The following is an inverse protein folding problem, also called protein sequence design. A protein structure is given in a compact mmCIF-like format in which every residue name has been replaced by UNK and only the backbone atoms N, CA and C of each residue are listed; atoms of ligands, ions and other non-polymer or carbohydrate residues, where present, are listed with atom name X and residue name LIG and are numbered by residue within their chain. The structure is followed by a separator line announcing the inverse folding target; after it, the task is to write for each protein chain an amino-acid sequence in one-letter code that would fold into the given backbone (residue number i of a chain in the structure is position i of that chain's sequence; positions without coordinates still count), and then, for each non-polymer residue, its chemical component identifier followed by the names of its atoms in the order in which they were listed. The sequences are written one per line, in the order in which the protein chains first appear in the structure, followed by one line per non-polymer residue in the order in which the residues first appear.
data_IF_515359394478
#
_entry.id   IF_515359394478
#
_cell.length_a   1.000
_cell.length_b   1.000
_cell.length_c   1.000
_cell.angle_alpha   90.00
_cell.angle_beta   90.00
_cell.angle_gamma   90.00
#
_symmetry.space_group_name_H-M   'P 1'
#
loop_
_entity.id
_entity.type
_entity.pdbx_description
1 polymer ?
#
# COMPACT_ATOMS: atom_id res chain seq x y z
N UNK A 1 -8.60 18.99 23.56
CA UNK A 1 -7.51 18.44 23.82
C UNK A 1 -6.12 18.82 23.44
N UNK A 2 -5.12 19.15 24.38
CA UNK A 2 -3.89 19.72 23.99
C UNK A 2 -3.07 18.11 23.17
N UNK A 3 -2.72 18.22 21.95
CA UNK A 3 -2.38 17.40 21.10
C UNK A 3 -0.58 16.82 21.53
N UNK A 4 0.05 17.40 22.80
CA UNK A 4 1.50 17.27 23.10
C UNK A 4 0.98 16.21 24.56
N UNK A 5 0.20 16.05 24.62
CA UNK A 5 -0.48 14.87 25.80
C UNK A 5 -0.55 13.56 25.43
N UNK A 6 -1.11 13.67 24.36
CA UNK A 6 -0.69 12.23 23.42
C UNK A 6 0.43 11.72 22.82
N UNK A 7 1.21 12.15 22.40
CA UNK A 7 2.56 12.79 21.65
C UNK A 7 3.13 11.92 22.74
N UNK A 8 3.52 12.18 23.97
CA UNK A 8 4.10 11.43 25.46
C UNK A 8 3.69 10.20 25.62
N UNK A 9 2.84 9.62 25.87
CA UNK A 9 2.55 9.07 26.26
C UNK A 9 2.34 7.36 25.53
N UNK A 10 2.71 7.69 23.88
CA UNK A 10 2.75 6.12 23.14
C UNK A 10 4.15 6.11 22.46
N UNK A 11 5.21 7.24 23.13
CA UNK A 11 6.13 7.02 22.87
C UNK A 11 7.03 5.94 23.31
N UNK A 12 6.53 5.99 24.79
CA UNK A 12 7.36 5.03 25.85
C UNK A 12 6.76 3.65 25.46
N UNK A 13 5.48 3.39 24.64
CA UNK A 13 4.96 2.19 25.02
C UNK A 13 6.22 0.74 24.33
N UNK A 14 6.50 -0.28 25.41
CA UNK A 14 7.61 -0.95 24.99
C UNK A 14 6.66 -2.28 23.86
N UNK A 15 7.36 -2.86 22.88
CA UNK A 15 6.65 -3.74 21.83
C UNK A 15 5.89 -4.63 22.42
N UNK A 16 5.88 -4.82 23.67
CA UNK A 16 4.90 -5.87 24.06
C UNK A 16 3.76 -5.46 24.87
N UNK A 17 3.42 -4.28 25.21
CA UNK A 17 2.39 -3.36 25.14
C UNK A 17 1.44 -3.31 23.66
N UNK A 18 2.41 -2.85 22.43
CA UNK A 18 1.77 -3.13 21.19
C UNK A 18 0.91 -4.20 20.82
N UNK A 19 1.34 -5.58 21.25
CA UNK A 19 0.73 -6.97 21.07
C UNK A 19 -0.83 -7.11 21.46
N UNK A 20 -0.30 -6.49 22.85
CA UNK A 20 -2.20 -6.65 23.85
C UNK A 20 -3.23 -5.81 22.76
N UNK A 21 -2.77 -4.45 22.63
CA UNK A 21 -3.70 -3.63 21.77
C UNK A 21 -3.73 -4.08 19.91
N UNK A 22 -3.11 -4.68 19.69
CA UNK A 22 -3.40 -5.87 18.47
C UNK A 22 -4.51 -6.68 18.71
N UNK A 23 -4.29 -7.17 20.07
CA UNK A 23 -5.09 -8.16 20.32
C UNK A 23 -6.14 -7.99 20.54
N UNK A 24 -6.70 -6.72 21.31
CA UNK A 24 -7.88 -6.11 21.41
C UNK A 24 -8.41 -5.95 20.59
N UNK A 25 -8.04 -4.83 19.25
CA UNK A 25 -8.74 -4.60 18.13
C UNK A 25 -8.99 -5.36 16.89
N UNK A 26 -8.60 -6.97 17.24
CA UNK A 26 -8.53 -7.87 16.52
C UNK A 26 -10.18 -8.87 17.10
N UNK A 27 -10.07 -8.51 18.21
CA UNK A 27 -11.36 -8.97 19.10
C UNK A 27 -12.91 -7.99 18.60
N UNK A 28 -12.76 -6.42 18.03
CA UNK A 28 -13.65 -5.25 18.21
C UNK A 28 -14.03 -5.55 16.97
N UNK A 29 -13.12 -5.79 15.81
CA UNK A 29 -13.71 -6.30 14.31
C UNK A 29 -14.45 -7.31 13.71
N UNK A 30 -15.06 -8.24 14.34
CA UNK A 30 -15.65 -8.96 14.55
C UNK A 30 -17.53 -8.94 14.39
N UNK A 31 -18.35 -7.98 13.14
CA UNK A 31 -19.98 -7.70 13.06
C UNK A 31 -20.28 -8.37 13.94
N UNK A 32 -21.47 -7.94 14.44
CA UNK A 32 -22.66 -8.56 15.13
C UNK A 32 -23.11 -9.90 14.29
N UNK A 33 -23.79 -11.04 14.71
CA UNK A 33 -24.19 -12.07 14.58
C UNK A 33 -24.79 -12.80 16.08
N UNK A 34 -25.79 -12.12 16.37
CA UNK A 34 -26.66 -12.94 17.03
C UNK A 34 -26.11 -14.10 19.04
N UNK A 35 -26.02 -13.41 20.10
CA UNK A 35 -26.54 -14.27 21.13
C UNK A 35 -25.74 -15.59 21.65
N UNK A 36 -25.24 -15.11 22.39
CA UNK A 36 -25.12 -16.23 23.96
C UNK A 36 -23.83 -17.14 23.92
N UNK A 37 -22.80 -17.29 24.99
CA UNK A 37 -23.35 -16.97 26.51
C UNK A 37 -21.16 -17.53 27.15
N UNK A 38 -21.14 -16.87 28.49
CA UNK A 38 -19.30 -16.90 28.43
C UNK A 38 -18.97 -18.18 29.02
N UNK A 39 -17.52 -18.43 29.24
CA UNK A 39 -16.89 -19.78 29.55
C UNK A 39 -15.56 -18.59 30.23
N UNK A 40 -16.12 -18.51 31.90
CA UNK A 40 -14.64 -18.10 32.62
C UNK A 40 -13.64 -19.44 32.18
N UNK A 41 -12.18 -18.91 32.51
CA UNK A 41 -11.19 -19.72 32.94
C UNK A 41 -10.39 -18.43 33.23
N UNK A 42 -9.81 -18.90 34.59
CA UNK A 42 -8.96 -18.49 35.14
C UNK A 42 -7.38 -19.48 34.74
N UNK A 43 -6.57 -18.99 34.82
CA UNK A 43 -5.44 -19.33 35.43
C UNK A 43 -4.09 -18.23 34.95
N UNK A 44 -3.29 -18.40 36.56
CA UNK A 44 -2.16 -17.78 36.98
C UNK A 44 -1.10 -18.75 36.29
N UNK A 45 0.09 -18.66 35.73
CA UNK A 45 1.28 -19.03 35.81
C UNK A 45 2.28 -17.76 35.54
N UNK A 46 3.23 -17.19 36.30
CA UNK A 46 4.69 -16.43 36.29
C UNK A 46 5.83 -17.15 36.20
N UNK A 47 6.43 -16.86 34.92
CA UNK A 47 7.73 -17.66 34.54
C UNK A 47 8.83 -16.05 34.28
N UNK A 48 9.08 -15.78 35.19
CA UNK A 48 10.87 -14.94 35.76
C UNK A 48 11.99 -15.81 34.48
N UNK A 49 11.96 -15.05 33.69
CA UNK A 49 13.75 -14.94 33.14
C UNK A 49 14.45 -13.59 32.54
N UNK A 50 14.96 -13.11 32.69
CA UNK A 50 15.52 -12.34 32.83
C UNK A 50 17.09 -12.14 32.23
N UNK A 51 16.93 -11.70 30.65
CA UNK A 51 17.59 -12.01 29.73
C UNK A 51 18.16 -10.14 29.50
N UNK A 52 19.66 -10.03 29.32
CA UNK A 52 20.36 -8.54 29.20
C UNK A 52 19.51 -7.94 28.32
N UNK A 53 18.69 -6.79 28.58
CA UNK A 53 18.23 -5.84 27.54
C UNK A 53 19.87 -4.90 26.87
N UNK A 54 20.04 -5.25 25.62
CA UNK A 54 20.96 -4.31 24.85
C UNK A 54 21.22 -2.63 25.30
N UNK A 55 21.69 -2.31 25.84
CA UNK A 55 21.90 -0.27 26.50
C UNK A 55 21.42 0.36 25.06
N UNK A 56 20.23 0.76 25.79
CA UNK A 56 19.18 2.19 25.46
C UNK A 56 20.53 3.35 25.21
N UNK A 57 20.79 3.54 23.94
CA UNK A 57 21.87 4.80 23.83
C UNK A 57 21.65 5.76 22.27
N UNK A 58 21.03 6.69 22.19
CA UNK A 58 21.11 7.79 21.76
C UNK A 58 20.89 7.85 20.69
N UNK A 59 19.33 7.57 20.53
CA UNK A 59 18.74 8.20 19.81
C UNK A 59 17.35 8.94 19.93
N UNK A 60 17.71 10.48 20.46
CA UNK A 60 16.80 11.27 21.13
C UNK A 60 15.91 11.63 19.94
N UNK A 61 14.64 13.12 20.27
CA UNK A 61 14.19 13.81 19.83
C UNK A 61 14.62 14.46 18.55
N UNK A 62 16.40 14.26 18.25
CA UNK A 62 17.23 14.98 17.91
C UNK A 62 17.60 14.42 16.66
N UNK A 63 17.21 13.53 15.69
CA UNK A 63 17.20 13.05 15.14
C UNK A 63 17.79 13.42 13.72
N UNK A 64 18.49 13.77 13.33
CA UNK A 64 18.91 14.40 11.47
C UNK A 64 19.29 13.50 11.06
N UNK A 65 18.31 13.94 9.84
CA UNK A 65 18.52 13.01 8.71
C UNK A 65 20.32 12.91 7.94
N UNK A 66 21.13 12.41 7.77
CA UNK A 66 22.17 12.16 7.58
C UNK A 66 22.66 12.58 6.14
N UNK A 67 21.71 12.63 5.20
CA UNK A 67 21.44 12.64 3.52
C UNK A 67 20.36 14.08 2.96
N UNK A 68 19.99 15.13 4.07
CA UNK A 68 19.36 16.09 3.63
C UNK A 68 20.01 17.30 3.59
N UNK A 69 21.37 17.49 4.00
CA UNK A 69 22.54 18.40 3.35
C UNK A 69 23.01 17.89 2.14
N UNK A 70 22.70 16.68 1.18
CA UNK A 70 23.32 15.75 0.14
C UNK A 70 23.27 16.64 -1.13
N UNK A 71 23.88 16.47 -1.82
CA UNK A 71 23.17 17.49 -3.32
C UNK A 71 22.12 16.63 -3.93
N UNK A 72 21.30 17.81 -4.32
CA UNK A 72 20.32 16.82 -5.52
C UNK A 72 20.90 15.33 -6.37
N UNK A 73 21.65 16.09 -7.23
CA UNK A 73 22.38 14.98 -8.00
C UNK A 73 22.67 13.87 -6.81
N UNK A 74 23.23 13.83 -5.99
CA UNK A 74 23.91 12.87 -5.27
C UNK A 74 22.40 11.80 -4.89
N UNK A 75 21.65 12.25 -4.48
CA UNK A 75 20.24 11.78 -3.82
C UNK A 75 19.63 11.09 -5.33
N UNK A 76 19.84 11.69 -6.40
CA UNK A 76 19.66 11.40 -7.53
C UNK A 76 19.60 10.05 -8.24
N UNK A 77 21.48 10.13 -8.43
CA UNK A 77 22.34 9.32 -8.32
C UNK A 77 21.92 7.56 -7.67
N UNK A 78 21.57 8.04 -6.19
CA UNK A 78 21.55 6.96 -5.16
C UNK A 78 19.97 6.64 -5.89
N UNK A 79 18.88 7.12 -5.91
CA UNK A 79 17.29 6.85 -6.22
C UNK A 79 17.35 5.86 -7.65
N UNK A 80 18.28 6.37 -8.49
CA UNK A 80 18.70 6.00 -9.68
C UNK A 80 18.91 3.99 -9.61
N UNK A 81 20.25 4.32 -8.81
CA UNK A 81 21.00 2.87 -8.51
C UNK A 81 19.56 1.63 -7.83
N UNK A 82 18.62 2.31 -6.55
CA UNK A 82 17.86 1.54 -6.27
C UNK A 82 16.39 1.24 -7.36
N UNK A 83 16.22 2.25 -8.16
CA UNK A 83 15.35 1.80 -9.14
C UNK A 83 15.73 0.97 -10.06
N UNK A 84 17.42 0.76 -10.45
CA UNK A 84 17.37 0.02 -11.33
C UNK A 84 17.55 -1.60 -10.88
N UNK A 85 17.96 -2.07 -9.51
CA UNK A 85 18.08 -3.05 -8.94
C UNK A 85 16.49 -3.42 -8.62
N UNK A 86 15.71 -2.42 -7.76
CA UNK A 86 14.39 -3.20 -8.10
C UNK A 86 13.76 -3.06 -9.36
N UNK A 87 13.36 -2.83 -10.48
CA UNK A 87 13.16 -3.11 -11.58
C UNK A 87 13.29 -4.69 -12.11
N UNK A 88 15.11 -4.76 -11.65
CA UNK A 88 16.07 -5.96 -12.16
C UNK A 88 14.96 -7.42 -11.17
N UNK A 89 14.63 -6.56 -9.93
CA UNK A 89 14.06 -7.96 -9.04
C UNK A 89 12.92 -8.20 -9.26
N UNK A 90 11.58 -7.42 -9.49
CA UNK A 90 10.40 -7.54 -10.06
C UNK A 90 10.49 -7.78 -11.31
N UNK A 91 11.27 -7.67 -12.22
CA UNK A 91 11.31 -8.39 -13.47
C UNK A 91 11.76 -10.03 -13.66
N UNK A 92 12.58 -10.16 -12.48
CA UNK A 92 12.76 -11.59 -12.19
C UNK A 92 11.29 -12.39 -11.29
N UNK A 93 10.62 -11.56 -10.29
CA UNK A 93 10.08 -12.04 -9.75
C UNK A 93 8.23 -12.16 -10.58
N UNK A 94 8.34 -11.07 -11.41
CA UNK A 94 6.80 -11.14 -12.16
C UNK A 94 7.06 -12.49 -13.23
N UNK A 95 8.31 -12.81 -13.60
CA UNK A 95 8.29 -14.32 -14.17
C UNK A 95 8.61 -15.66 -13.78
N UNK A 96 8.65 -15.63 -12.38
CA UNK A 96 8.60 -16.64 -11.66
C UNK A 96 6.79 -17.08 -10.98
N UNK A 97 6.97 -18.49 -11.27
CA UNK A 97 5.60 -19.12 -11.06
C UNK A 97 5.06 -18.66 -9.62
N UNK A 98 3.59 -18.80 -9.69
CA UNK A 98 2.68 -17.85 -10.92
C UNK A 98 3.31 -16.88 -11.64
N UNK A 99 3.43 -17.07 -12.96
CA UNK A 99 3.93 -15.32 -13.35
C UNK A 99 2.56 -14.10 -13.20
N UNK A 100 3.12 -12.74 -12.98
CA UNK A 100 2.43 -11.97 -13.28
C UNK A 100 1.73 -12.04 -14.24
N UNK A 101 0.39 -11.11 -14.11
CA UNK A 101 -0.60 -10.84 -15.63
C UNK A 101 -0.53 -9.83 -16.16
N UNK A 102 -0.25 -9.63 -17.50
CA UNK A 102 -0.39 -8.23 -18.19
C UNK A 102 -1.34 -7.27 -18.30
N UNK A 103 -1.15 -5.95 -18.35
CA UNK A 103 -1.89 -5.44 -18.35
C UNK A 103 -2.26 -5.08 -19.59
N UNK A 104 -3.55 -4.56 -19.88
CA UNK A 104 -4.41 -5.05 -21.51
C UNK A 104 -4.03 -3.22 -22.23
N UNK A 105 -3.99 -2.39 -21.87
CA UNK A 105 -3.34 -1.11 -22.62
C UNK A 105 -2.23 -0.32 -21.85
N UNK A 106 -1.76 0.84 -22.30
CA UNK A 106 -1.17 1.89 -21.22
C UNK A 106 -2.34 2.93 -21.94
N UNK A 107 -2.33 4.17 -21.17
CA UNK A 107 -2.78 5.37 -21.06
C UNK A 107 -1.97 6.89 -20.88
N UNK A 108 -1.96 7.70 -20.72
CA UNK A 108 -1.17 8.69 -20.75
C UNK A 108 -2.15 10.43 -20.36
N UNK A 109 -1.82 10.16 -18.93
CA UNK A 109 -3.05 11.64 -17.73
C UNK A 109 -1.65 12.72 -18.04
N UNK A 110 -2.49 13.75 -18.35
CA UNK A 110 -2.14 14.91 -18.16
C UNK A 110 -1.76 15.28 -16.34
N UNK A 111 -0.76 16.20 -16.25
CA UNK A 111 -0.83 16.58 -14.63
C UNK A 111 -1.07 17.94 -14.79
N UNK A 112 -1.77 18.64 -14.22
CA UNK A 112 -2.45 19.51 -14.51
C UNK A 112 -2.66 20.21 -12.95
N UNK A 113 -2.30 19.31 -11.21
CA UNK A 113 -2.13 20.38 -10.52
C UNK A 113 -1.11 20.26 -9.86
N UNK A 114 0.17 19.52 -10.23
CA UNK A 114 1.96 19.89 -10.04
C UNK A 114 1.90 21.11 -10.63
N UNK A 115 3.13 21.93 -9.83
CA UNK A 115 4.18 22.83 -10.11
C UNK A 115 4.69 22.53 -11.91
N UNK A 116 5.19 20.89 -12.27
CA UNK A 116 5.70 20.73 -13.09
C UNK A 116 4.44 19.95 -14.24
N UNK A 117 3.68 21.08 -14.54
CA UNK A 117 2.65 20.82 -15.63
C UNK A 117 3.10 20.28 -16.49
N UNK A 118 2.05 19.33 -17.11
CA UNK A 118 2.17 19.09 -18.84
C UNK A 118 1.22 18.02 -18.93
N UNK A 119 0.90 18.21 -20.54
CA UNK A 119 0.48 16.67 -21.08
C UNK A 119 0.70 15.51 -21.36
N UNK A 120 0.17 14.37 -21.17
CA UNK A 120 0.92 13.10 -21.00
C UNK A 120 1.96 13.24 -20.25
N UNK A 121 2.07 12.93 -19.05
CA UNK A 121 3.09 13.30 -18.00
C UNK A 121 3.10 11.62 -17.19
N UNK A 122 1.63 11.37 -17.25
CA UNK A 122 1.26 10.22 -16.11
C UNK A 122 1.02 8.77 -16.81
N UNK A 123 1.80 8.29 -17.14
CA UNK A 123 1.65 6.68 -17.62
C UNK A 123 0.41 5.64 -16.58
N UNK A 124 -0.15 5.18 -17.00
CA UNK A 124 -1.17 4.23 -16.46
C UNK A 124 -1.58 2.75 -17.47
N UNK A 125 -1.26 2.27 -16.65
CA UNK A 125 -1.35 0.48 -16.93
C UNK A 125 -3.02 0.48 -16.43
N UNK A 126 -4.19 -0.36 -17.57
CA UNK A 126 -5.34 -0.48 -17.70
C UNK A 126 -5.44 -1.93 -17.78
N UNK A 127 -6.02 -2.60 -16.86
CA UNK A 127 -6.41 -4.02 -16.53
C UNK A 127 -7.59 -4.45 -16.65
N UNK A 128 -7.70 -5.06 -17.97
CA UNK A 128 -9.59 -5.16 -18.30
C UNK A 128 -9.96 -6.67 -17.96
N UNK A 129 -10.87 -7.23 -16.67
CA UNK A 129 -11.53 -8.18 -16.94
C UNK A 129 -11.23 -9.03 -18.26
N UNK A 130 -10.86 -10.26 -17.96
CA UNK A 130 -11.42 -11.08 -19.23
C UNK A 130 -12.80 -11.32 -19.71
N UNK A 131 -13.95 -11.47 -18.87
CA UNK A 131 -15.28 -11.84 -19.31
C UNK A 131 -15.90 -10.73 -19.83
N UNK A 132 -16.98 -10.95 -20.60
CA UNK A 132 -17.73 -9.74 -21.13
C UNK A 132 -18.71 -9.29 -20.42
N UNK A 133 -18.82 -8.01 -20.31
CA UNK A 133 -19.40 -7.17 -19.07
C UNK A 133 -21.01 -6.95 -19.66
N UNK A 134 -21.75 -7.13 -18.19
CA UNK A 134 -23.36 -6.46 -19.16
C UNK A 134 -23.75 -5.12 -18.55
N UNK A 135 -22.63 -4.66 -18.27
CA UNK A 135 -22.78 -3.01 -17.98
C UNK A 135 -21.17 -2.34 -17.29
N UNK A 136 -21.30 -1.06 -16.62
CA UNK A 136 -20.20 -0.32 -16.29
C UNK A 136 -19.42 -1.13 -14.99
N UNK A 137 -18.36 -1.53 -14.88
CA UNK A 137 -18.06 -1.94 -13.89
C UNK A 137 -17.24 -0.78 -12.73
N UNK A 138 -16.97 -1.61 -11.53
CA UNK A 138 -16.47 -0.82 -10.77
C UNK A 138 -14.44 -0.79 -11.46
N UNK A 139 -14.01 0.16 -10.35
CA UNK A 139 -12.55 0.42 -10.94
C UNK A 139 -12.01 0.67 -9.76
N UNK A 140 -10.28 -0.15 -9.63
CA UNK A 140 -10.13 0.55 -8.60
C UNK A 140 -8.51 1.09 -9.31
N UNK A 141 -8.34 1.94 -8.93
CA UNK A 141 -6.89 3.14 -8.98
C UNK A 141 -6.23 2.61 -8.02
N UNK A 142 -5.28 1.59 -8.33
CA UNK A 142 -3.75 1.61 -7.18
C UNK A 142 -2.74 2.22 -7.62
N UNK A 143 -2.00 2.83 -6.69
CA UNK A 143 -0.89 3.47 -6.21
C UNK A 143 0.39 2.88 -5.88
N UNK A 144 1.61 2.54 -6.73
CA UNK A 144 2.69 1.89 -6.24
C UNK A 144 2.98 2.04 -4.71
N UNK A 145 3.97 1.45 -4.13
CA UNK A 145 4.63 1.59 -3.28
C UNK A 145 6.50 1.92 -3.62
N UNK A 146 7.35 2.28 -2.51
CA UNK A 146 8.71 2.55 -3.30
C UNK A 146 8.81 3.77 -2.17
N UNK A 147 8.31 4.38 -1.48
CA UNK A 147 8.52 5.54 -0.84
C UNK A 147 8.87 6.86 -1.43
N UNK A 148 7.75 6.78 -2.38
CA UNK A 148 8.23 7.81 -4.00
C UNK A 148 9.25 8.52 -4.30
N UNK A 149 10.57 7.24 -4.04
CA UNK A 149 11.78 7.27 -5.05
C UNK A 149 12.35 6.16 -5.87
N UNK A 150 11.14 5.29 -5.67
CA UNK A 150 10.83 3.72 -6.56
C UNK A 150 9.53 3.21 -7.20
N UNK A 151 9.88 2.78 -7.50
CA UNK A 151 8.59 1.94 -8.26
C UNK A 151 7.90 2.20 -9.23
N UNK A 152 6.66 1.03 -9.94
CA UNK A 152 5.88 1.76 -10.84
C UNK A 152 4.73 0.62 -11.31
N UNK A 153 3.79 1.19 -12.03
CA UNK A 153 2.31 0.67 -11.88
C UNK A 153 2.33 -0.96 -11.90
N UNK A 154 3.21 -1.56 -12.72
CA UNK A 154 3.52 -3.20 -13.02
C UNK A 154 4.16 -3.26 -11.37
N UNK A 155 4.40 -3.06 -10.81
CA UNK A 155 4.93 -3.66 -9.57
C UNK A 155 3.99 -4.49 -8.82
N UNK A 156 2.50 -3.85 -8.84
CA UNK A 156 1.38 -4.69 -7.80
C UNK A 156 0.91 -5.72 -9.37
N UNK A 157 1.21 -5.42 -10.31
CA UNK A 157 0.84 -6.72 -11.22
C UNK A 157 -0.46 -7.86 -10.74
N UNK A 158 0.32 -8.50 -9.53
CA UNK A 158 0.20 -9.56 -9.16
C UNK A 158 -1.81 -9.55 -7.92
N UNK A 159 -1.35 -8.05 -7.09
CA UNK A 159 -2.88 -7.35 -6.72
C UNK A 159 -4.03 -7.20 -7.96
N UNK A 160 -3.52 -6.30 -9.19
CA UNK A 160 -4.26 -6.13 -10.41
C UNK A 160 -4.90 -7.26 -10.76
N UNK A 161 -4.05 -8.66 -10.63
CA UNK A 161 -4.70 -9.74 -11.59
C UNK A 161 -5.63 -10.14 -10.47
N UNK A 162 -5.42 -10.29 -8.56
CA UNK A 162 -6.49 -10.95 -7.97
C UNK A 162 -7.83 -9.47 -8.41
N UNK A 163 -7.70 -8.48 -8.45
CA UNK A 163 -8.79 -7.20 -8.30
C UNK A 163 -9.51 -7.92 -9.31
N UNK A 164 -8.94 -7.98 -10.73
CA UNK A 164 -9.42 -8.17 -11.94
C UNK A 164 -10.42 -9.76 -12.02
N UNK A 165 -9.52 -10.83 -11.23
CA UNK A 165 -10.25 -12.10 -11.26
C UNK A 165 -11.30 -12.39 -10.54
N UNK A 166 -11.02 -12.17 -8.93
CA UNK A 166 -11.65 -11.89 -8.19
C UNK A 166 -13.09 -10.80 -8.13
N UNK A 167 -13.04 -9.49 -8.35
CA UNK A 167 -13.73 -8.09 -8.00
C UNK A 167 -14.16 -8.49 -9.87
N UNK A 168 -13.93 -8.51 -10.73
CA UNK A 168 -14.33 -8.24 -12.03
C UNK A 168 -14.69 -6.37 -12.35
N UNK A 169 -12.93 -6.39 -11.82
CA UNK A 169 -12.90 -4.91 -11.49
C UNK A 169 -12.51 -4.29 -12.87
N UNK A 170 -12.27 -3.01 -13.27
CA UNK A 170 -11.25 -2.72 -14.01
C UNK A 170 -10.05 -2.11 -13.43
N UNK A 171 -8.72 -2.21 -13.47
CA UNK A 171 -7.75 -1.71 -12.73
C UNK A 171 -6.60 -0.83 -13.62
N UNK A 172 -6.49 0.14 -12.88
CA UNK A 172 -5.84 1.30 -13.36
C UNK A 172 -4.33 1.06 -12.23
N UNK A 173 -3.41 1.14 -12.76
CA UNK A 173 -1.88 0.88 -12.15
C UNK A 173 -1.45 2.56 -12.52
N UNK A 174 -1.10 3.22 -11.64
CA UNK A 174 -0.55 4.93 -11.81
C UNK A 174 1.37 4.62 -11.34
N UNK A 175 1.88 5.73 -12.36
CA UNK A 175 3.10 5.52 -12.42
C UNK A 175 3.17 7.26 -12.32
N UNK A 176 3.04 7.44 -10.64
CA UNK A 176 2.95 9.06 -9.98
C UNK A 176 4.48 9.36 -10.48
N UNK A 177 5.22 10.50 -10.92
CA UNK A 177 6.66 11.08 -10.99
C UNK A 177 7.19 10.59 -9.55
N UNK A 178 8.36 10.59 -9.30
CA UNK A 178 9.39 10.28 -8.59
C UNK A 178 9.87 10.95 -7.91
N UNK A 179 10.13 11.39 -7.00
CA UNK A 179 11.61 11.84 -5.44
C UNK A 179 12.68 11.39 -6.36
N UNK A 180 13.62 12.16 -6.46
CA UNK A 180 13.92 13.33 -6.16
C UNK A 180 13.99 14.44 -7.42
N UNK A 181 13.93 14.03 -8.29
CA UNK A 181 13.25 14.69 -10.13
C UNK A 181 12.03 15.48 -9.37
N UNK A 182 11.21 14.93 -8.73
CA UNK A 182 9.71 15.40 -8.64
C UNK A 182 9.07 15.60 -7.12
N UNK A 183 9.94 16.20 -6.26
CA UNK A 183 9.23 16.13 -4.38
C UNK A 183 8.36 16.29 -4.25
N UNK A 184 7.71 16.40 -3.19
CA UNK A 184 6.34 16.46 -2.65
C UNK A 184 6.09 18.05 -2.68
N UNK A 185 5.04 18.15 -3.60
CA UNK A 185 3.90 17.49 -2.93
C UNK A 185 3.30 16.47 -4.58
N UNK A 186 4.38 16.88 -5.98
CA UNK A 186 3.77 16.38 -6.60
C UNK A 186 4.05 14.66 -6.90
N UNK A 187 4.32 13.51 -6.50
CA UNK A 187 3.85 12.30 -6.48
C UNK A 187 2.08 12.63 -6.37
N UNK A 188 1.39 12.86 -5.21
CA UNK A 188 0.22 13.24 -4.60
C UNK A 188 -0.32 13.37 -5.28
N UNK A 189 0.19 14.91 -6.04
CA UNK A 189 -0.80 15.38 -6.89
C UNK A 189 -0.85 14.84 -8.04
N UNK A 190 0.25 14.02 -8.67
CA UNK A 190 -0.37 13.14 -9.92
C UNK A 190 -0.75 11.96 -9.62
N UNK A 191 -1.61 11.30 -8.67
CA UNK A 191 -2.21 10.83 -8.20
C UNK A 191 -3.83 11.21 -8.02
N UNK A 192 -3.99 12.04 -7.43
CA UNK A 192 -5.17 13.41 -7.87
C UNK A 192 -5.59 13.22 -9.40
N UNK A 193 -4.71 14.20 -9.77
CA UNK A 193 -4.78 13.85 -11.54
C UNK A 193 -5.33 12.65 -11.86
N UNK A 194 -4.80 11.78 -11.68
CA UNK A 194 -5.18 10.38 -12.05
C UNK A 194 -6.73 10.31 -12.01
N UNK A 195 -6.97 10.06 -10.52
CA UNK A 195 -8.06 9.90 -10.02
C UNK A 195 -9.63 10.55 -11.39
N UNK A 196 -9.09 11.68 -10.72
CA UNK A 196 -10.18 13.15 -11.12
C UNK A 196 -10.14 12.81 -13.16
N UNK A 197 -9.00 12.18 -13.58
CA UNK A 197 -9.18 12.28 -15.29
C UNK A 197 -9.67 10.59 -15.30
N UNK A 198 -9.24 9.44 -14.90
CA UNK A 198 -10.38 8.26 -15.03
C UNK A 198 -11.50 8.47 -14.60
N UNK A 199 -11.94 9.20 -13.76
CA UNK A 199 -13.84 8.89 -13.14
C UNK A 199 -14.02 10.21 -14.47
N UNK A 200 -13.37 11.15 -15.03
CA UNK A 200 -13.93 11.18 -15.86
C UNK A 200 -14.29 11.24 -17.30
N UNK A 201 -13.40 9.74 -17.51
CA UNK A 201 -13.55 9.17 -19.06
C UNK A 201 -14.35 7.54 -18.65
N UNK A 202 -14.75 7.84 -17.55
CA UNK A 202 -15.88 6.64 -17.27
C UNK A 202 -16.30 5.91 -18.01
N UNK A 203 -17.14 6.39 -19.38
CA UNK A 203 -17.96 5.32 -20.95
C UNK A 203 -16.82 5.00 -21.67
N UNK A 204 -15.38 6.04 -21.39
CA UNK A 204 -14.26 4.92 -22.25
C UNK A 204 -14.14 3.46 -21.62
N UNK A 205 -13.52 3.28 -20.59
CA UNK A 205 -13.01 2.43 -19.44
C UNK A 205 -14.49 1.50 -19.44
N UNK A 206 -15.56 1.79 -19.72
CA UNK A 206 -17.00 1.00 -19.41
C UNK A 206 -17.24 1.08 -17.71
N UNK A 207 -16.55 2.05 -17.04
CA UNK A 207 -16.19 1.92 -15.69
C UNK A 207 -17.62 3.02 -15.14
N UNK A 208 -18.45 2.74 -13.82
CA UNK A 208 -19.21 3.30 -13.07
C UNK A 208 -18.50 4.12 -12.21
N UNK A 209 -18.77 5.85 -12.47
CA UNK A 209 -17.90 6.37 -11.47
C UNK A 209 -18.37 6.87 -10.25
N UNK A 210 -19.27 6.05 -9.61
CA UNK A 210 -19.82 5.94 -8.25
C UNK A 210 -19.53 4.51 -7.58
N UNK A 211 -18.49 3.78 -8.60
CA UNK A 211 -17.81 2.89 -7.96
C UNK A 211 -16.20 2.75 -7.95
N UNK A 212 -15.97 3.28 -7.59
CA UNK A 212 -14.46 4.06 -8.04
C UNK A 212 -13.72 3.63 -6.63
N UNK A 213 -12.56 2.82 -6.12
CA UNK A 213 -11.96 2.23 -5.26
C UNK A 213 -10.55 2.79 -5.24
N UNK A 214 -9.68 3.55 -4.47
CA UNK A 214 -8.56 3.27 -4.27
C UNK A 214 -7.72 2.20 -3.28
N UNK A 215 -7.03 1.89 -4.09
CA UNK A 215 -5.84 1.21 -3.63
C UNK A 215 -4.15 1.37 -3.36
N UNK A 216 -3.61 0.87 -2.40
CA UNK A 216 -2.20 1.41 -2.57
C UNK A 216 -0.89 0.63 -1.71
N UNK A 217 0.35 0.99 -1.47
CA UNK A 217 1.32 -0.26 -1.04
C UNK A 217 2.17 1.02 -0.38
N UNK A 218 1.89 1.21 1.02
CA UNK A 218 3.08 1.81 1.46
C UNK A 218 2.71 3.37 1.31
N UNK A 219 4.00 3.94 0.25
CA UNK A 219 4.02 5.24 0.07
C UNK A 219 2.76 5.17 -0.86
N UNK A 220 2.40 4.55 -1.61
CA UNK A 220 1.11 4.60 -2.60
C UNK A 220 -0.27 4.31 -1.94
N UNK A 221 -0.13 3.78 -0.68
CA UNK A 221 -1.38 3.61 0.17
C UNK A 221 -1.80 5.28 0.69
N UNK A 222 -0.33 5.80 1.36
CA UNK A 222 -0.22 7.27 1.53
C UNK A 222 -1.21 7.96 0.79
N UNK A 223 -0.46 7.98 -0.85
CA UNK A 223 -1.00 8.33 -1.47
C UNK A 223 -2.39 8.28 -2.06
N UNK A 224 -2.87 7.06 -1.68
CA UNK A 224 -4.36 6.86 -1.56
C UNK A 224 -5.32 7.55 -0.70
N UNK A 225 -4.76 7.36 -0.16
CA UNK A 225 -5.18 8.33 1.78
C UNK A 225 -5.13 10.07 1.09
N UNK A 226 -4.55 10.35 1.08
CA UNK A 226 -4.01 11.49 0.59
C UNK A 226 -4.89 11.68 -0.77
N UNK A 227 -4.75 11.27 -1.26
CA UNK A 227 -5.81 11.80 -2.52
C UNK A 227 -7.10 11.79 -2.27
N UNK A 228 -7.76 11.29 -1.38
CA UNK A 228 -9.27 10.77 -0.85
C UNK A 228 -9.79 12.39 0.02
N UNK A 229 -8.58 12.61 0.89
CA UNK A 229 -8.24 13.48 1.78
C UNK A 229 -8.63 15.17 0.63
N UNK A 230 -8.08 15.07 -0.49
CA UNK A 230 -8.00 16.04 -1.10
C UNK A 230 -8.92 16.30 -2.27
N UNK A 231 -9.22 15.38 -2.39
CA UNK A 231 -11.00 15.44 -3.16
C UNK A 231 -12.02 15.52 -2.87
N UNK A 232 -11.71 15.56 -1.19
CA UNK A 232 -12.96 16.51 -0.57
C UNK A 232 -12.86 18.26 -0.04
N UNK A 233 -11.74 18.17 -0.21
CA UNK A 233 -11.31 19.51 -0.09
C UNK A 233 -10.39 20.24 -0.54
N UNK A 234 -10.56 20.76 -1.85
CA UNK A 234 -8.82 21.27 -2.63
C UNK A 234 -8.56 22.36 -2.26
N UNK A 235 -9.55 23.37 -1.31
CA UNK A 235 -9.41 25.04 -1.01
C UNK A 235 -7.94 24.76 0.19
N UNK A 236 -7.86 23.93 0.94
CA UNK A 236 -6.72 24.32 1.56
C UNK A 236 -5.33 24.57 1.17
N UNK A 237 -5.25 24.08 -0.05
CA UNK A 237 -3.72 24.06 -1.50
C UNK A 237 -3.79 24.95 -2.27
N UNK A 238 -5.33 25.72 -2.63
CA UNK A 238 -5.52 26.45 -3.79
C UNK A 238 -5.73 25.62 -4.86
N UNK A 239 -5.74 23.94 -5.10
CA UNK A 239 -6.02 23.50 -6.46
C UNK A 239 -7.23 23.33 -6.82
N UNK A 240 -7.31 23.56 -8.12
CA UNK A 240 -8.60 23.68 -8.77
C UNK A 240 -8.59 22.25 -9.99
N UNK A 241 -9.78 21.69 -9.68
CA UNK A 241 -10.12 20.80 -10.25
C UNK A 241 -10.77 20.48 -11.73
N UNK A 242 -10.10 20.36 -12.97
CA UNK A 242 -11.06 20.55 -14.22
C UNK A 242 -12.21 19.73 -14.13
N UNK A 243 -12.68 19.17 -13.45
CA UNK A 243 -14.15 18.04 -13.29
C UNK A 243 -14.72 18.14 -11.73
N UNK A 244 -15.50 18.00 -11.80
CA UNK A 244 -16.36 17.56 -10.12
C UNK A 244 -14.96 16.35 -9.54
N UNK A 245 -14.90 16.78 -8.60
CA UNK A 245 -14.02 15.16 -8.25
C UNK A 245 -15.14 14.02 -7.94
N UNK A 246 -15.11 12.44 -8.09
CA UNK A 246 -15.57 11.21 -8.02
C UNK A 246 -16.23 11.14 -6.64
N UNK A 247 -17.34 10.46 -6.58
CA UNK A 247 -17.21 9.91 -5.41
C UNK A 247 -16.11 8.31 -4.78
N UNK A 248 -15.58 8.39 -4.11
CA UNK A 248 -14.83 7.28 -3.38
C UNK A 248 -15.60 6.26 -2.98
N UNK A 249 -15.77 5.18 -3.43
CA UNK A 249 -16.29 3.78 -2.51
C UNK A 249 -15.43 3.49 -1.16
N UNK A 250 -14.24 3.15 -1.68
CA UNK A 250 -13.93 2.36 -0.64
C UNK A 250 -12.09 2.58 -1.05
N UNK A 251 -11.41 2.83 0.18
CA UNK A 251 -9.54 2.50 0.36
C UNK A 251 -9.06 0.76 0.80
N UNK A 252 -8.65 0.50 0.18
CA UNK A 252 -7.68 -0.41 -0.16
C UNK A 252 -6.06 -0.15 0.25
N UNK A 253 -5.85 -0.22 1.79
CA UNK A 253 -4.15 0.84 2.26
C UNK A 253 -3.77 -0.80 2.56
N UNK A 254 -2.46 -0.81 2.00
CA UNK A 254 -1.55 -2.04 2.58
C UNK A 254 0.10 -1.12 3.31
N UNK A 255 -0.35 -1.26 4.21
CA UNK A 255 0.99 -0.73 5.14
C UNK A 255 1.40 0.57 5.07
N UNK A 256 0.39 1.25 4.90
CA UNK A 256 0.37 2.79 4.57
C UNK A 256 1.78 3.75 5.82
N UNK A 257 2.33 4.79 5.14
CA UNK A 257 2.80 5.47 6.06
C UNK A 257 1.78 6.60 6.67
N UNK A 258 1.30 6.86 7.84
CA UNK A 258 0.53 7.96 8.47
C UNK A 258 0.62 9.22 9.07
N UNK A 259 1.87 9.16 9.37
CA UNK A 259 2.84 10.11 10.56
C UNK A 259 4.30 10.22 10.16
N UNK A 260 4.22 11.62 9.05
CA UNK A 260 5.62 11.61 8.68
C UNK A 260 6.39 12.48 9.55
N UNK A 261 6.16 12.95 11.27
CA UNK A 261 6.02 13.96 11.68
C UNK A 261 7.06 12.95 12.67
N UNK A 262 7.00 11.73 13.45
CA UNK A 262 7.75 10.73 14.29
C UNK A 262 9.03 10.30 12.73
N UNK A 263 10.07 10.06 13.82
CA UNK A 263 11.54 10.16 13.40
C UNK A 263 11.48 8.35 12.85
N UNK A 264 12.20 8.14 11.78
CA UNK A 264 12.45 6.73 11.39
C UNK A 264 13.19 5.96 12.70
N UNK A 265 14.07 6.68 13.57
CA UNK A 265 14.78 5.50 14.33
C UNK A 265 13.55 5.34 16.07
N UNK A 266 12.83 6.41 16.00
CA UNK A 266 11.79 6.12 16.83
C UNK A 266 10.65 5.27 16.47
N UNK A 267 10.08 5.40 15.01
CA UNK A 267 9.07 4.24 14.77
C UNK A 267 9.75 2.94 14.91
N UNK A 268 11.47 3.12 14.01
CA UNK A 268 12.15 1.53 14.33
C UNK A 268 11.90 1.11 16.27
N UNK A 269 11.85 1.99 17.07
CA UNK A 269 11.73 1.54 18.59
C UNK A 269 10.52 0.94 18.89
N UNK A 270 9.79 0.97 18.39
CA UNK A 270 8.24 0.49 18.70
C UNK A 270 7.99 -1.00 17.93
N UNK A 271 9.17 -1.29 17.26
CA UNK A 271 8.91 -2.68 16.39
C UNK A 271 9.54 -3.69 16.93
N UNK A 272 8.47 -4.34 17.54
CA UNK A 272 9.40 -5.73 17.76
C UNK A 272 10.62 -6.40 17.18
N UNK A 273 11.17 -6.31 16.10
CA UNK A 273 12.15 -6.69 15.48
C UNK A 273 12.21 -5.53 14.93
N UNK A 274 12.80 -4.65 15.06
CA UNK A 274 13.57 -3.20 14.35
C UNK A 274 14.77 -3.61 13.14
N UNK A 275 15.17 -4.67 13.46
CA UNK A 275 16.24 -5.53 12.55
C UNK A 275 15.93 -5.90 11.09
N UNK A 276 14.64 -6.34 11.43
CA UNK A 276 13.77 -6.62 10.10
C UNK A 276 12.94 -5.44 9.40
N UNK A 277 13.13 -4.32 10.00
CA UNK A 277 12.59 -3.52 9.37
C UNK A 277 13.35 -2.48 8.34
N UNK A 278 13.01 -1.75 7.57
CA UNK A 278 13.45 -0.93 6.02
C UNK A 278 15.10 -0.36 6.75
N UNK A 279 15.73 -0.59 6.22
CA UNK A 279 17.10 -0.07 6.29
C UNK A 279 17.23 1.58 6.84
N UNK A 280 17.85 2.20 7.77
CA UNK A 280 18.38 3.33 7.88
C UNK A 280 18.59 4.78 6.71
N UNK A 281 19.90 3.81 5.72
CA UNK A 281 20.26 4.14 4.73
C UNK A 281 18.77 4.60 3.46
N UNK A 282 17.73 3.82 3.42
CA UNK A 282 16.56 3.48 2.61
C UNK A 282 15.99 4.90 3.20
N UNK A 283 15.49 4.37 4.49
CA UNK A 283 14.20 5.30 5.10
C UNK A 283 15.12 6.92 4.88
N UNK A 284 16.14 7.18 5.05
CA UNK A 284 17.01 8.71 4.87
C UNK A 284 16.94 8.79 3.86
N UNK A 285 17.30 8.15 2.59
CA UNK A 285 17.40 8.48 1.20
C UNK A 285 15.93 9.03 0.53
N UNK A 286 14.72 8.42 1.32
CA UNK A 286 13.29 8.01 0.91
C UNK A 286 12.81 10.05 1.60
N UNK A 287 12.99 10.36 2.88
CA UNK A 287 12.58 11.46 3.42
C UNK A 287 13.87 12.67 2.51
N UNK A 288 15.10 12.60 2.58
CA UNK A 288 16.12 13.45 1.82
C UNK A 288 15.26 14.16 0.66
N UNK A 289 14.99 12.43 -0.39
CA UNK A 289 14.85 12.95 -1.88
C UNK A 289 13.21 13.51 -1.94
N UNK A 290 12.02 12.83 -0.91
CA UNK A 290 10.73 13.69 -0.73
C UNK A 290 10.27 15.11 -0.39
N UNK A 291 11.30 15.12 0.77
CA UNK A 291 10.94 16.38 1.47
C UNK A 291 11.65 17.56 0.88
N UNK A 292 11.61 18.00 -0.54
CA UNK A 292 12.42 19.27 -0.91
C UNK A 292 11.77 20.47 -1.33
N UNK A 293 11.93 21.37 -1.27
CA UNK A 293 13.10 22.04 -0.07
C UNK A 293 13.18 21.25 1.24
N UNK A 294 14.10 20.75 1.88
CA UNK A 294 13.68 20.46 3.49
C UNK A 294 12.95 21.23 4.20
N UNK A 295 11.86 20.06 4.62
CA UNK A 295 10.53 20.81 5.32
C UNK A 295 10.93 20.31 7.04
N UNK A 296 11.14 20.94 7.58
CA UNK A 296 11.16 20.60 9.75
C UNK A 296 9.95 19.51 9.94
N UNK A 297 10.39 18.59 10.39
CA UNK A 297 9.62 17.58 11.07
C UNK A 297 8.07 17.74 11.70
N UNK A 298 8.47 18.97 12.55
CA UNK A 298 7.20 19.37 13.35
C UNK A 298 6.00 19.95 12.33
N UNK A 299 7.21 20.74 11.45
CA UNK A 299 6.01 20.96 10.37
C UNK A 299 5.23 20.29 9.20
N UNK A 300 6.10 18.88 9.39
CA UNK A 300 4.82 17.61 8.37
C UNK A 300 3.64 17.47 8.62
N UNK A 301 2.97 18.05 9.57
CA UNK A 301 1.41 17.57 10.13
C UNK A 301 0.74 17.61 8.74
N UNK A 302 0.94 18.80 7.64
CA UNK A 302 0.04 18.66 6.80
C UNK A 302 -0.21 17.14 6.55
N UNK A 303 -1.83 17.11 6.29
CA UNK A 303 -2.69 15.55 5.54
C UNK A 303 -2.09 15.37 4.26
N UNK A 304 -1.57 15.95 3.51
CA UNK A 304 -0.95 15.51 2.45
C UNK A 304 0.48 15.17 2.47
N UNK A 305 0.91 15.22 3.93
CA UNK A 305 2.61 14.14 3.73
C UNK A 305 1.64 13.01 5.29
N UNK A 306 1.33 13.63 6.47
CA UNK A 306 0.72 12.80 7.20
C UNK A 306 -0.27 12.81 7.57
N UNK A 307 -1.58 11.93 6.74
CA UNK A 307 -3.19 11.53 6.30
C UNK A 307 -3.46 11.24 7.63
N UNK A 308 -2.81 10.47 8.51
CA UNK A 308 -3.59 10.05 10.02
C UNK A 308 -3.24 11.15 10.72
N UNK A 309 -3.00 12.06 10.62
CA UNK A 309 -3.03 13.77 11.09
C UNK A 309 -4.52 14.22 10.90
N UNK A 310 -5.21 13.68 9.66
CA UNK A 310 -6.48 14.64 9.32
C UNK A 310 -7.28 15.08 10.34
N UNK A 311 -7.88 15.85 9.87
CA UNK A 311 -8.95 16.46 11.29
C UNK A 311 -9.93 15.08 11.45
N UNK A 312 -10.81 14.97 12.86
CA UNK A 312 -11.75 13.70 13.21
C UNK A 312 -12.87 14.21 12.07
N UNK A 313 -13.53 15.15 11.47
CA UNK A 313 -14.52 15.75 10.74
C UNK A 313 -13.97 15.01 9.55
N UNK A 314 -12.88 14.73 9.10
CA UNK A 314 -12.65 13.98 7.91
C UNK A 314 -12.70 12.51 8.10
N UNK A 315 -11.97 12.06 9.52
CA UNK A 315 -12.19 10.60 10.10
C UNK A 315 -13.50 10.38 10.07
N UNK A 316 -14.68 11.34 10.68
CA UNK A 316 -16.09 10.85 9.92
C UNK A 316 -16.42 10.56 8.57
N UNK A 317 -15.73 10.69 8.04
CA UNK A 317 -16.30 10.83 6.40
C UNK A 317 -15.45 9.59 5.45
N UNK A 318 -14.76 9.24 6.30
CA UNK A 318 -13.96 7.61 5.54
C UNK A 318 -14.94 7.19 4.64
N UNK A 319 -14.52 6.60 3.63
CA UNK A 319 -15.26 5.46 2.62
C UNK A 319 -15.03 4.36 3.60
N UNK A 320 -15.37 3.31 2.70
CA UNK A 320 -15.40 2.09 3.46
C UNK A 320 -13.41 1.78 3.14
N UNK A 321 -13.35 1.25 4.50
CA UNK A 321 -11.62 1.16 4.83
C UNK A 321 -11.30 -0.01 5.18
N UNK A 322 -10.57 -0.60 4.57
CA UNK A 322 -9.81 -1.99 4.90
C UNK A 322 -8.01 -1.34 4.99
N UNK A 323 -7.06 -2.16 5.70
CA UNK A 323 -6.13 -1.72 6.08
C UNK A 323 -5.37 -3.17 6.60
N UNK A 324 -4.11 -3.41 6.00
CA UNK A 324 -3.46 -4.37 5.96
C UNK A 324 -2.03 -3.45 6.98
N UNK A 325 -1.60 -4.22 7.72
CA UNK A 325 -0.37 -3.78 8.57
C UNK A 325 0.69 -5.26 8.45
N UNK A 326 2.02 -5.05 8.81
CA UNK A 326 3.07 -6.31 8.81
C UNK A 326 3.23 -5.98 10.49
N UNK A 327 3.89 -7.39 10.96
CA UNK A 327 4.06 -7.39 12.59
C UNK A 327 5.37 -6.57 12.58
N UNK A 328 6.57 -6.92 11.86
CA UNK A 328 7.59 -6.69 11.92
C UNK A 328 7.92 -5.63 11.32
N UNK A 329 6.94 -4.31 11.11
CA UNK A 329 7.34 -3.31 10.98
C UNK A 329 7.45 -1.54 11.43
N UNK A 330 8.15 -0.85 11.49
CA UNK A 330 8.05 0.30 12.16
C UNK A 330 6.71 1.18 11.88
N UNK A 331 5.86 0.76 10.79
CA UNK A 331 4.75 1.42 10.24
C UNK A 331 3.63 0.66 11.36
N UNK A 332 3.55 -0.32 12.36
CA UNK A 332 2.76 -1.07 12.39
C UNK A 332 2.15 0.00 13.89
N UNK A 333 2.70 0.64 14.58
CA UNK A 333 2.43 2.06 15.55
C UNK A 333 1.24 2.30 15.17
N UNK A 334 1.73 3.48 14.27
CA UNK A 334 1.16 4.45 13.62
C UNK A 334 -0.36 3.86 13.06
N UNK A 335 -0.24 2.92 12.65
CA UNK A 335 -1.63 2.05 11.66
C UNK A 335 -2.44 1.74 13.11
N UNK A 336 -2.26 1.33 14.26
CA UNK A 336 -2.65 1.00 15.30
C UNK A 336 -3.27 1.85 15.75
N UNK A 337 -2.57 3.14 15.96
CA UNK A 337 -2.96 4.84 16.48
C UNK A 337 -4.35 4.68 15.46
N UNK A 338 -4.17 4.75 14.70
CA UNK A 338 -4.83 5.59 13.22
C UNK A 338 -6.26 4.40 13.66
N UNK A 339 -6.05 3.24 13.48
CA UNK A 339 -7.10 2.14 13.89
C UNK A 339 -7.80 2.73 15.19
N UNK A 340 -7.57 2.44 15.89
CA UNK A 340 -8.03 3.29 17.40
C UNK A 340 -9.17 4.07 17.32
N UNK A 341 -8.14 5.64 16.35
CA UNK A 341 -8.67 6.85 15.90
C UNK A 341 -9.96 6.36 15.28
N UNK A 342 -10.45 5.07 14.31
CA UNK A 342 -11.39 4.95 13.87
C UNK A 342 -12.61 4.48 14.57
N UNK A 343 -11.96 3.61 15.40
CA UNK A 343 -12.62 3.01 16.63
C UNK A 343 -13.73 3.83 17.91
N UNK A 344 -12.41 4.95 17.80
CA UNK A 344 -13.37 5.87 18.70
C UNK A 344 -14.39 7.06 18.34
N UNK A 345 -14.59 6.95 16.90
CA UNK A 345 -15.48 7.65 16.46
C UNK A 345 -16.39 6.85 15.16
N UNK A 346 -16.65 5.64 16.16
CA UNK A 346 -17.75 4.36 15.81
C UNK A 346 -17.50 4.15 14.39
N UNK A 347 -16.30 4.25 13.05
CA UNK A 347 -16.20 4.38 12.39
C UNK A 347 -16.32 2.58 11.06
N UNK A 348 -16.66 2.48 10.74
CA UNK A 348 -16.75 0.66 10.46
C UNK A 348 -15.24 0.65 9.43
N UNK A 349 -14.45 -0.22 9.80
CA UNK A 349 -13.52 -0.75 9.07
C UNK A 349 -12.96 -2.08 9.51
N UNK A 350 -12.08 -2.62 8.42
CA UNK A 350 -11.39 -4.05 8.52
C UNK A 350 -9.93 -3.67 8.60
N UNK A 351 -9.25 -4.23 9.55
CA UNK A 351 -7.82 -4.39 10.18
C UNK A 351 -7.29 -6.02 10.06
N UNK A 352 -6.18 -6.12 9.19
CA UNK A 352 -5.38 -7.13 8.97
C UNK A 352 -3.96 -6.87 9.58
N UNK A 353 -3.43 -8.27 10.27
CA UNK A 353 -1.80 -7.69 10.55
C UNK A 353 -1.22 -8.98 9.87
N UNK A 354 -0.59 -9.17 9.14
CA UNK A 354 0.06 -10.07 8.54
C UNK A 354 1.72 -10.51 9.74
N UNK A 355 1.19 -11.53 10.25
CA UNK A 355 1.97 -12.12 11.53
C UNK A 355 3.66 -12.64 10.94
N UNK A 356 4.64 -11.79 11.48
CA UNK A 356 5.62 -12.98 11.35
C UNK A 356 6.28 -12.02 9.98
N UNK A 357 6.03 -10.88 9.48
CA UNK A 357 6.09 -10.21 7.95
C UNK A 357 6.71 -8.74 8.08
N UNK A 358 7.40 -8.61 7.45
CA UNK A 358 8.09 -7.46 7.62
C UNK A 358 7.68 -6.53 6.62
N UNK A 359 8.21 -5.00 6.25
CA UNK A 359 7.45 -4.03 5.57
C UNK A 359 7.81 -4.55 3.88
N UNK A 360 6.49 -4.18 2.70
CA UNK A 360 6.80 -4.93 1.54
C UNK A 360 6.82 -6.37 1.53
N UNK A 361 6.49 -7.37 2.56
CA UNK A 361 6.09 -8.72 2.68
C UNK A 361 5.66 -9.06 1.19
N UNK A 362 5.02 -8.67 0.51
CA UNK A 362 4.72 -8.94 -0.61
C UNK A 362 5.28 -8.56 -2.27
N UNK A 363 6.48 -8.04 -1.60
CA UNK A 363 7.83 -7.22 -2.73
C UNK A 363 8.76 -8.56 -2.79
N UNK A 364 9.72 -8.66 -3.88
CA UNK A 364 10.82 -9.43 -4.03
C UNK A 364 12.15 -8.56 -3.23
N UNK A 365 12.82 -9.40 -2.14
CA UNK A 365 13.01 -11.26 -2.54
C UNK A 365 11.45 -11.95 -1.52
N UNK A 366 10.75 -12.99 -1.77
CA UNK A 366 11.61 -13.87 -2.23
C UNK A 366 11.34 -14.15 -4.02
N UNK A 367 11.93 -15.12 -4.67
CA UNK A 367 11.23 -15.59 -6.12
C UNK A 367 9.81 -15.55 -6.37
N UNK A 368 9.58 -17.01 -5.66
CA UNK A 368 8.32 -16.52 -6.00
C UNK A 368 7.21 -16.39 -4.44
N UNK A 369 5.94 -15.80 -5.10
CA UNK A 369 5.16 -15.02 -3.79
C UNK A 369 5.31 -16.04 -2.65
N UNK A 370 4.74 -15.15 -1.67
CA UNK A 370 4.95 -15.92 -0.01
C UNK A 370 3.25 -16.07 -0.19
N UNK A 371 2.72 -17.47 0.88
CA UNK A 371 1.57 -17.85 0.42
C UNK A 371 0.79 -16.70 1.50
N UNK A 372 1.21 -15.53 2.08
CA UNK A 372 0.74 -14.94 2.99
C UNK A 372 0.12 -13.76 2.11
N UNK A 373 1.02 -13.54 0.84
CA UNK A 373 0.31 -12.48 0.40
C UNK A 373 -1.51 -13.03 -1.00
N UNK A 374 -1.05 -14.02 -1.34
CA UNK A 374 -2.41 -14.96 -2.03
C UNK A 374 -3.51 -14.60 -0.55
N UNK A 375 -3.84 -14.99 0.48
CA UNK A 375 -4.53 -14.88 1.51
C UNK A 375 -4.69 -13.16 1.92
N UNK A 376 -3.86 -12.56 2.13
CA UNK A 376 -4.16 -11.18 2.31
C UNK A 376 -4.87 -10.20 0.92
N UNK A 377 -4.27 -10.50 -0.21
CA UNK A 377 -5.01 -10.09 -1.19
C UNK A 377 -6.41 -10.88 -1.35
N UNK A 378 -6.70 -12.13 -1.10
CA UNK A 378 -7.60 -12.22 -1.11
C UNK A 378 -9.13 -11.50 -0.07
N UNK A 379 -8.86 -11.13 0.69
CA UNK A 379 -9.05 -10.80 2.16
C UNK A 379 -9.66 -8.93 2.02
N UNK A 380 -8.52 -8.59 0.91
CA UNK A 380 -8.99 -7.22 0.40
C UNK A 380 -9.71 -7.65 -0.81
N UNK A 381 -9.83 -8.18 -2.18
CA UNK A 381 -10.53 -8.45 -3.10
C UNK A 381 -12.20 -8.66 -1.82
N UNK A 382 -12.42 -9.90 -1.03
CA UNK A 382 -13.48 -10.06 -0.61
C UNK A 382 -13.84 -8.55 0.29
N UNK A 383 -13.10 -8.00 0.48
CA UNK A 383 -14.14 -6.27 1.38
C UNK A 383 -14.45 -5.41 0.31
N UNK A 384 -13.21 -5.43 -1.05
CA UNK A 384 -14.28 -4.71 -1.97
C UNK A 384 -15.55 -5.22 -2.92
N UNK A 385 -15.29 -6.89 -2.60
CA UNK A 385 -16.98 -7.48 -3.22
C UNK A 385 -18.11 -6.96 -2.44
N UNK A 386 -17.68 -6.72 -0.44
CA UNK A 386 -18.98 -7.15 0.15
C UNK A 386 -19.58 -5.46 -0.16
N UNK A 387 -18.64 -4.27 -0.64
CA UNK A 387 -18.80 -2.84 -0.72
C UNK A 387 -19.49 -2.63 -1.84
N UNK A 388 -19.09 -3.60 -2.82
CA UNK A 388 -19.95 -3.54 -3.97
C UNK A 388 -21.57 -4.47 -4.00
N UNK A 389 -21.86 -5.27 -2.85
CA UNK A 389 -23.26 -5.77 -2.45
C UNK A 389 -22.69 -6.63 -3.17
N UNK A 390 -22.28 -7.70 -3.45
CA UNK A 390 -21.74 -9.30 -3.83
C UNK A 390 -21.19 -9.89 -2.48
N UNK A 391 -22.14 -10.78 -3.03
CA UNK A 391 -21.72 -12.03 -2.08
C UNK A 391 -20.66 -12.76 -2.52
N UNK A 392 -19.77 -12.78 -1.84
CA UNK A 392 -18.64 -13.58 -1.58
C UNK A 392 -18.51 -15.18 -1.34
N UNK A 393 -18.84 -15.48 -2.27
CA UNK A 393 -19.00 -16.99 -2.44
C UNK A 393 -17.54 -17.89 -2.45
N UNK A 394 -17.29 -18.58 -1.17
CA UNK A 394 -16.16 -18.79 -0.81
C UNK A 394 -15.67 -20.77 -2.02
N UNK A 395 -16.06 -20.57 -3.31
CA UNK A 395 -16.14 -21.66 -3.59
C UNK A 395 -15.11 -22.25 -4.01
N UNK A 396 -14.07 -21.62 -3.58
CA UNK A 396 -12.77 -22.44 -4.09
C UNK A 396 -12.70 -24.15 -4.49
N UNK A 397 -13.18 -24.41 -5.09
CA UNK A 397 -13.46 -25.92 -5.92
C UNK A 397 -12.98 -25.06 -7.48
N UNK A 398 -13.63 -24.36 -7.90
CA UNK A 398 -13.54 -24.39 -9.29
C UNK A 398 -12.08 -23.54 -9.62
N UNK A 399 -11.17 -23.36 -9.00
CA UNK A 399 -9.95 -22.83 -9.37
C UNK A 399 -8.79 -23.56 -9.73
N UNK A 400 -9.26 -24.67 -8.54
CA UNK A 400 -8.23 -26.10 -8.82
C UNK A 400 -8.60 -27.37 -9.68
N UNK A 401 -9.53 -26.49 -10.94
CA UNK A 401 -9.72 -27.79 -11.74
C UNK A 401 -8.90 -27.32 -12.90
N UNK A 402 -8.78 -26.25 -13.14
CA UNK A 402 -7.32 -25.59 -14.26
C UNK A 402 -6.13 -26.18 -14.08
N UNK A 403 -5.98 -27.46 -13.60
CA UNK A 403 -4.56 -28.09 -14.08
C UNK A 403 -4.68 -28.29 -15.39
N UNK A 404 -3.79 -27.31 -16.14
CA UNK A 404 -3.12 -27.26 -17.29
C UNK A 404 -2.61 -28.44 -17.79
N UNK A 405 -3.78 -28.57 -18.54
CA UNK A 405 -3.35 -29.87 -19.77
C UNK A 405 -2.50 -29.24 -20.15
N UNK A 406 -1.37 -29.98 -20.04
CA UNK A 406 0.11 -29.43 -21.04
C UNK A 406 -0.37 -30.24 -22.22
N UNK A 407 -0.27 -29.79 -23.57
CA UNK A 407 -0.37 -30.30 -24.60
C UNK A 407 0.88 -31.04 -24.89
N UNK A 408 0.71 -32.54 -24.91
CA UNK A 408 1.23 -33.67 -25.25
C UNK A 408 1.39 -33.48 -26.63
N UNK A 409 2.94 -32.69 -26.99
CA UNK A 409 2.93 -32.55 -28.41
C UNK A 409 3.46 -34.14 -29.02
N UNK A 410 2.85 -34.54 -29.50
CA UNK A 410 3.24 -36.06 -30.31
C UNK A 410 4.80 -35.36 -30.82
N UNK A 411 5.91 -35.93 -30.16
CA UNK A 411 6.92 -35.71 -31.03
C UNK A 411 6.98 -36.44 -32.58
N UNK A 412 7.69 -35.83 -33.50
CA UNK A 412 7.08 -36.34 -35.00
C UNK A 412 8.47 -37.14 -34.61
N UNK A 413 7.75 -38.27 -35.20
CA UNK A 413 8.66 -39.75 -35.86
C UNK A 413 9.32 -38.81 -37.19
N UNK A 414 10.24 -39.20 -37.40
CA UNK A 414 11.40 -39.12 -38.66
C UNK A 414 12.21 -37.25 -37.99
N UNK A 415 13.12 -37.64 -37.45
CA UNK A 415 14.87 -36.97 -37.25
C UNK A 415 15.39 -37.58 -37.09
N UNK A 416 15.95 -38.69 -38.06
CA UNK A 416 17.30 -39.65 -37.72
C UNK A 416 18.48 -38.69 -37.70
N UNK A 417 18.78 -37.69 -36.67
CA UNK A 417 20.37 -37.78 -37.01
C UNK A 417 21.28 -38.89 -36.39
N UNK A 418 21.56 -39.52 -37.48
CA UNK A 418 23.19 -40.30 -37.52
C UNK A 418 24.62 -39.33 -37.14
N UNK A 419 25.06 -39.66 -35.79
CA UNK A 419 26.27 -39.13 -35.59
C UNK A 419 26.83 -39.92 -36.09
N UNK A 420 27.68 -39.16 -37.15
CA UNK A 420 28.75 -40.13 -37.91
C UNK A 420 30.09 -39.30 -37.50
N UNK A 421 30.63 -39.97 -36.47
CA UNK A 421 32.29 -39.84 -35.94
C UNK A 421 32.92 -40.31 -37.31
N UNK A 422 33.87 -38.88 -37.38
CA UNK A 422 34.67 -39.25 -38.86
C UNK A 422 36.15 -38.94 -37.83
N UNK A 423 37.35 -39.78 -37.61
CA UNK A 423 38.78 -39.82 -37.46
C UNK A 423 38.90 -38.81 -36.95
#
# INVERSE_FOLDING_TARGET
MDHSQLENGLLQVPGQQLQTRVDALKRTVTYTGTTSAPATLTNTSTISTRAPSPAVSDIGPDYENPLEASSRWYLQAKAQTVRYAASLGFSIHNRSDPPAPYHSREIWLDSTLSQWKGRKKIKVEVWNPPRISVGPRAAVINLHGGGWILGQGTDDARWAGAVVCDVDAVVFTVNYRLAPSYPFPTPMEDCVDAVLQIASRASEFGIDPDRIILSGFSAGATNALTSWIVLQDPSPWNYQFPSPPPSILGLVLFYPTLDVTITRPGKRQTCNRPERTLSPGMTDLIDASYFFPPIPREKRTDPRMSPGLMSDDLVKKLPHFHMILCEYDMLLAEGIRFAERLDQHDMPFTLRIVEGEGHAWDKPPPMAPKESVFVEYAKATESIARWLGRDYETDKESTSSMRTRRPRFRRPRHLSIRSRSVR
#
